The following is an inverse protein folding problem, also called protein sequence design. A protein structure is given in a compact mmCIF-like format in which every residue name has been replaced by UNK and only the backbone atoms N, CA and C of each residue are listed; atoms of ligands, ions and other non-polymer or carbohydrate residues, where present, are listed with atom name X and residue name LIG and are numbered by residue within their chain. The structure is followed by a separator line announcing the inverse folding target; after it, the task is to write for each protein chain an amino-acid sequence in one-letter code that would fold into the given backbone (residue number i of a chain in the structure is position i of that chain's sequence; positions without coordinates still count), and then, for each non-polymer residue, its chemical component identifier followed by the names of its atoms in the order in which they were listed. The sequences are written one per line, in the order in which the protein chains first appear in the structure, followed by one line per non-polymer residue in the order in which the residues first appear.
data_IF_797619389922
#
_entry.id   IF_797619389922
#
_cell.length_a   1.000
_cell.length_b   1.000
_cell.length_c   1.000
_cell.angle_alpha   90.00
_cell.angle_beta   90.00
_cell.angle_gamma   90.00
#
_symmetry.space_group_name_H-M   'P 1'
#
loop_
_entity.id
_entity.type
_entity.pdbx_description
1 polymer ?
#
# COMPACT_ATOMS: atom_id res chain seq x y z
N UNK A 1 -18.04 -4.62 45.81
CA UNK A 1 -17.61 -3.69 45.60
C UNK A 1 -16.60 -4.63 44.84
N UNK A 2 -16.37 -5.38 43.63
CA UNK A 2 -15.02 -5.90 43.12
C UNK A 2 -13.89 -5.18 42.97
N UNK A 3 -12.82 -4.94 43.80
CA UNK A 3 -11.73 -4.22 43.27
C UNK A 3 -11.05 -5.46 42.14
N UNK A 4 -11.24 -4.73 40.88
CA UNK A 4 -10.38 -5.17 39.39
C UNK A 4 -9.04 -4.77 40.24
N UNK A 5 -8.13 -5.17 40.05
CA UNK A 5 -6.35 -4.52 40.77
C UNK A 5 -6.13 -5.34 39.19
N UNK A 6 -5.70 -4.06 38.74
CA UNK A 6 -5.02 -3.88 37.47
C UNK A 6 -3.20 -4.62 37.68
N UNK A 7 -3.59 -6.19 37.09
CA UNK A 7 -2.67 -6.30 37.09
C UNK A 7 -1.26 -5.86 36.52
N UNK A 8 -0.11 -5.79 37.56
CA UNK A 8 1.10 -4.98 37.18
C UNK A 8 1.82 -5.72 35.86
N UNK A 9 1.55 -6.93 35.15
CA UNK A 9 2.25 -7.80 34.11
C UNK A 9 1.13 -7.71 33.05
N UNK A 10 0.09 -7.04 33.10
CA UNK A 10 -1.06 -7.09 31.68
C UNK A 10 0.02 -4.94 31.14
N UNK A 11 0.25 -4.29 32.16
CA UNK A 11 0.38 -3.15 31.31
C UNK A 11 1.90 -3.51 30.75
N UNK A 12 3.04 -4.08 31.01
CA UNK A 12 4.00 -4.90 31.27
C UNK A 12 3.73 -5.41 29.58
N UNK A 13 2.94 -6.37 29.66
CA UNK A 13 2.39 -7.45 28.14
C UNK A 13 2.15 -6.36 27.07
N UNK A 14 1.16 -5.30 27.66
CA UNK A 14 0.86 -4.28 26.27
C UNK A 14 2.39 -3.47 25.63
N UNK A 15 3.30 -2.93 26.48
CA UNK A 15 4.27 -1.88 26.33
C UNK A 15 5.69 -3.21 25.58
N UNK A 16 4.82 -4.53 25.93
CA UNK A 16 5.95 -5.50 24.71
C UNK A 16 5.50 -5.62 23.75
N UNK A 17 4.39 -5.58 23.58
CA UNK A 17 3.86 -5.69 22.13
C UNK A 17 4.19 -5.26 21.43
N UNK A 18 5.06 -5.82 20.55
CA UNK A 18 5.85 -5.57 19.27
C UNK A 18 5.75 -4.11 18.44
N UNK A 19 5.51 -2.73 18.63
CA UNK A 19 5.51 -2.11 17.78
C UNK A 19 5.69 -2.55 16.50
N UNK A 20 4.13 -2.52 15.39
CA UNK A 20 4.02 -2.70 14.12
C UNK A 20 5.08 -1.65 13.37
N UNK A 21 5.92 -1.84 12.62
CA UNK A 21 6.64 -1.43 11.84
C UNK A 21 5.58 0.03 10.85
N UNK A 22 6.56 1.39 10.95
CA UNK A 22 5.88 2.53 9.91
C UNK A 22 5.19 1.73 8.78
N UNK A 23 6.25 0.83 8.06
CA UNK A 23 5.77 0.21 6.95
C UNK A 23 4.96 -0.42 7.19
N UNK A 24 4.22 -1.21 7.85
CA UNK A 24 3.15 -2.29 7.96
C UNK A 24 2.09 -1.08 8.54
N UNK A 25 2.16 -0.35 9.51
CA UNK A 25 1.17 0.49 9.24
C UNK A 25 0.91 1.41 7.82
N UNK A 26 1.88 2.05 7.49
CA UNK A 26 1.42 2.39 6.40
C UNK A 26 0.56 1.68 5.02
N UNK A 27 1.44 0.13 5.25
CA UNK A 27 0.41 -0.77 4.50
C UNK A 27 -0.82 -1.01 4.86
N UNK A 28 -1.16 -1.32 6.06
CA UNK A 28 -2.30 -1.46 6.59
C UNK A 28 -3.43 -0.01 6.47
N UNK A 29 -2.85 1.34 6.58
CA UNK A 29 -3.29 2.01 6.40
C UNK A 29 -3.90 2.23 4.75
N UNK A 30 -3.10 1.48 3.77
CA UNK A 30 -3.20 2.03 2.27
C UNK A 30 -4.25 0.55 1.70
N UNK A 31 -4.17 -0.49 2.23
CA UNK A 31 -5.22 -1.43 2.36
C UNK A 31 -6.82 -1.13 2.78
N UNK A 32 -6.87 0.00 3.70
CA UNK A 32 -7.45 0.67 4.61
C UNK A 32 -8.46 1.80 3.50
N UNK A 33 -7.78 2.32 3.12
CA UNK A 33 -8.38 3.60 2.10
C UNK A 33 -8.22 2.77 0.88
N UNK A 34 -9.75 2.32 1.03
CA UNK A 34 -10.42 1.56 -0.52
C UNK A 34 -9.98 1.38 -2.00
N UNK A 35 -8.96 0.27 -1.69
CA UNK A 35 -8.53 -0.25 -3.09
C UNK A 35 -9.06 0.14 -4.80
N UNK A 36 -10.24 0.24 -4.45
CA UNK A 36 -11.31 1.02 -5.60
C UNK A 36 -10.35 2.60 -5.98
N UNK A 37 -10.09 3.29 -5.28
CA UNK A 37 -9.29 4.41 -5.77
C UNK A 37 -7.77 4.52 -5.79
N UNK A 38 -7.13 3.67 -5.29
CA UNK A 38 -5.71 3.20 -5.66
C UNK A 38 -6.34 2.45 -7.30
N UNK A 39 -6.59 1.69 -7.35
CA UNK A 39 -6.49 0.63 -8.33
C UNK A 39 -6.81 1.62 -9.88
N UNK A 40 -7.11 2.97 -10.09
CA UNK A 40 -7.38 3.19 -11.50
C UNK A 40 -5.79 4.05 -11.02
N UNK A 41 -5.34 4.78 -10.52
CA UNK A 41 -4.35 5.12 -10.24
C UNK A 41 -2.70 4.43 -10.95
N UNK A 42 -3.22 3.00 -10.23
CA UNK A 42 -1.90 2.04 -10.25
C UNK A 42 -2.10 1.18 -11.93
N UNK A 43 -3.33 1.36 -12.12
CA UNK A 43 -3.53 0.78 -13.78
C UNK A 43 -3.51 2.21 -14.26
N UNK A 44 -3.47 3.09 -14.64
CA UNK A 44 -2.63 4.18 -15.64
C UNK A 44 -1.15 3.98 -15.43
N UNK A 45 -0.60 4.15 -14.52
CA UNK A 45 0.70 4.17 -14.28
C UNK A 45 1.29 2.77 -14.75
N UNK A 46 0.82 2.04 -14.83
CA UNK A 46 1.25 0.56 -15.10
C UNK A 46 1.08 0.37 -17.02
N UNK A 47 -0.08 1.63 -17.39
CA UNK A 47 -0.25 1.90 -18.97
C UNK A 47 0.69 2.69 -19.36
N UNK A 48 0.95 3.57 -18.69
CA UNK A 48 1.86 5.03 -18.60
C UNK A 48 3.00 4.09 -19.46
N UNK A 49 3.42 3.52 -18.06
CA UNK A 49 4.92 2.27 -18.11
C UNK A 49 5.09 1.86 -19.09
N UNK A 50 4.42 0.81 -19.58
CA UNK A 50 3.83 -0.20 -20.54
C UNK A 50 4.44 0.65 -22.00
N UNK A 51 3.91 1.64 -22.51
CA UNK A 51 3.72 2.30 -23.60
C UNK A 51 5.28 3.20 -23.18
N UNK A 52 5.64 3.82 -22.34
CA UNK A 52 7.33 4.27 -21.95
C UNK A 52 8.35 3.19 -22.64
N UNK A 53 7.78 1.56 -22.14
CA UNK A 53 8.86 0.58 -22.60
C UNK A 53 8.64 0.10 -24.32
N UNK A 54 7.31 0.55 -24.55
CA UNK A 54 7.16 -0.25 -25.95
C UNK A 54 7.76 0.89 -26.85
N UNK A 55 7.29 2.41 -26.52
CA UNK A 55 8.27 3.56 -26.94
C UNK A 55 9.57 3.43 -27.31
N UNK A 56 10.51 2.68 -26.27
CA UNK A 56 11.46 2.45 -26.34
C UNK A 56 12.17 1.57 -27.16
N UNK A 57 11.25 0.82 -27.52
CA UNK A 57 11.39 -0.61 -28.84
C UNK A 57 11.27 -0.67 -29.84
N UNK A 58 11.33 -1.36 -30.76
CA UNK A 58 10.85 -1.26 -31.80
C UNK A 58 9.49 -1.06 -32.64
N UNK A 59 8.30 -1.05 -31.46
CA UNK A 59 6.86 -1.09 -31.79
C UNK A 59 6.61 0.43 -32.18
N UNK A 60 7.80 1.27 -32.00
CA UNK A 60 7.49 2.76 -31.95
C UNK A 60 6.80 3.40 -32.92
N UNK A 61 7.13 2.51 -34.48
CA UNK A 61 5.84 3.19 -35.53
C UNK A 61 4.59 2.95 -35.66
N UNK A 62 4.23 1.41 -34.90
CA UNK A 62 3.14 1.13 -34.75
C UNK A 62 1.98 2.02 -34.01
N UNK A 63 2.99 2.33 -32.84
CA UNK A 63 1.92 4.12 -32.41
C UNK A 63 1.89 5.18 -32.99
N UNK A 64 3.15 5.67 -33.37
CA UNK A 64 2.79 7.08 -34.31
C UNK A 64 1.92 6.57 -36.14
N UNK A 65 1.53 5.49 -36.17
CA UNK A 65 0.48 5.45 -37.52
C UNK A 65 -0.51 5.53 -36.72
N UNK A 66 -0.80 5.90 -35.78
CA UNK A 66 -2.73 6.06 -35.21
C UNK A 66 -2.84 7.67 -34.98
N UNK A 67 -1.58 8.26 -35.14
CA UNK A 67 -1.88 9.69 -35.11
C UNK A 67 -1.64 10.22 -36.82
#
# INVERSE_FOLDING_TARGET
MSQNLVDPNEFQQAAAAGRTGLIAEFWDFLKHNKKWWLLPILVVLLLLGGLVMLGGTAAAPFIYTLF
#
